data_IF_170966611302
#
_entry.id   IF_170966611302
#
_cell.length_a   1.000
_cell.length_b   1.000
_cell.length_c   1.000
_cell.angle_alpha   90.00
_cell.angle_beta   90.00
_cell.angle_gamma   90.00
#
_symmetry.space_group_name_H-M   'P 1'
#
loop_
_entity.id
_entity.type
_entity.pdbx_description
1 polymer ?
#
# COMPACT_ATOMS: atom_id res chain seq x y z
N UNK A 1 13.53 -10.16 -24.73
CA UNK A 1 12.69 -10.69 -23.77
C UNK A 1 12.18 -9.99 -22.92
N UNK A 2 11.46 -8.87 -22.83
CA UNK A 2 10.52 -8.48 -21.92
C UNK A 2 10.39 -9.05 -20.81
N UNK A 3 11.05 -8.70 -19.65
CA UNK A 3 10.65 -9.62 -18.80
C UNK A 3 10.06 -8.87 -17.76
N UNK A 4 9.14 -9.45 -16.84
CA UNK A 4 8.19 -8.99 -15.68
C UNK A 4 9.13 -9.38 -14.39
N UNK A 5 8.96 -8.33 -13.46
CA UNK A 5 9.56 -8.67 -12.03
C UNK A 5 8.46 -8.69 -11.35
N UNK A 6 8.27 -9.94 -10.44
CA UNK A 6 6.95 -10.50 -9.18
C UNK A 6 8.03 -10.59 -8.17
N UNK A 7 6.95 -9.20 -7.27
CA UNK A 7 7.52 -9.11 -6.08
C UNK A 7 6.22 -9.41 -4.93
N UNK A 8 6.75 -10.63 -3.96
CA UNK A 8 5.57 -10.67 -3.16
C UNK A 8 5.79 -10.89 -1.83
N UNK A 9 5.47 -10.23 -0.47
CA UNK A 9 5.45 -9.93 0.35
C UNK A 9 4.65 -9.74 1.18
N UNK A 10 4.70 -10.53 2.64
CA UNK A 10 3.99 -11.01 3.21
C UNK A 10 4.19 -10.52 4.85
N UNK A 11 3.42 -9.83 5.72
CA UNK A 11 3.60 -9.56 7.31
C UNK A 11 2.97 -9.85 8.13
N UNK A 12 3.22 -10.66 9.24
CA UNK A 12 2.25 -11.41 10.14
C UNK A 12 3.34 -10.76 11.65
N UNK A 13 1.80 -9.78 12.51
CA UNK A 13 2.63 -9.77 13.50
C UNK A 13 1.71 -9.67 14.78
N UNK A 14 2.41 -10.51 15.78
CA UNK A 14 1.31 -11.07 17.05
C UNK A 14 1.89 -10.61 18.32
N UNK A 15 1.25 -10.45 19.47
CA UNK A 15 1.80 -9.94 20.80
C UNK A 15 1.01 -10.32 21.58
N UNK A 16 1.33 -10.66 23.31
CA UNK A 16 0.26 -11.29 23.64
C UNK A 16 1.01 -10.51 25.45
N UNK A 17 0.23 -9.49 25.91
CA UNK A 17 0.21 -9.41 27.17
C UNK A 17 0.43 -10.65 28.42
N UNK A 18 1.76 -10.85 28.74
CA UNK A 18 1.89 -12.25 29.55
C UNK A 18 1.06 -11.78 30.90
N UNK A 19 0.72 -10.66 31.32
CA UNK A 19 0.11 -10.39 32.80
C UNK A 19 -1.48 -10.61 32.60
N UNK A 20 -2.11 -10.33 31.90
CA UNK A 20 -3.16 -10.18 31.54
C UNK A 20 -3.75 -11.54 30.57
N UNK A 21 -3.24 -12.16 29.56
CA UNK A 21 -3.35 -13.03 28.75
C UNK A 21 -4.52 -12.58 27.52
N UNK A 22 -4.27 -11.34 27.51
CA UNK A 22 -4.96 -10.42 25.89
C UNK A 22 -3.57 -9.85 24.81
N UNK A 23 -4.06 -10.24 24.16
CA UNK A 23 -3.35 -9.71 22.75
C UNK A 23 -3.37 -8.06 22.80
N UNK A 24 -1.50 -7.87 22.56
CA UNK A 24 -1.22 -6.63 22.62
C UNK A 24 -2.07 -5.44 21.68
N UNK A 25 -2.47 -4.08 21.89
CA UNK A 25 -3.41 -3.24 21.33
C UNK A 25 -2.09 -2.32 20.55
N UNK A 26 -3.08 -2.06 19.48
CA UNK A 26 -2.46 -1.03 17.75
C UNK A 26 -1.12 -2.38 17.14
N UNK A 27 -1.33 -3.60 16.89
CA UNK A 27 -1.26 -5.15 16.38
C UNK A 27 -1.46 -5.06 15.05
N UNK A 28 -0.83 -4.48 14.00
CA UNK A 28 -1.22 -4.37 12.63
C UNK A 28 -2.13 -5.95 11.97
N UNK A 29 -2.89 -5.62 11.18
CA UNK A 29 -3.56 -6.87 10.57
C UNK A 29 -2.59 -7.58 9.42
N UNK A 30 -2.43 -8.82 9.57
CA UNK A 30 -1.86 -9.56 8.05
C UNK A 30 -2.20 -9.13 6.93
N UNK A 31 -0.92 -8.48 6.43
CA UNK A 31 -0.61 -7.55 5.09
C UNK A 31 0.20 -8.54 3.91
N UNK A 32 -0.66 -8.86 2.93
CA UNK A 32 0.03 -9.60 1.76
C UNK A 32 -0.37 -8.68 0.71
N UNK A 33 1.24 -8.51 0.35
CA UNK A 33 1.34 -7.48 -1.29
C UNK A 33 1.94 -7.94 -2.20
N UNK A 34 1.59 -7.93 -3.54
CA UNK A 34 2.05 -8.30 -4.35
C UNK A 34 2.22 -7.23 -5.65
N UNK A 35 3.27 -7.75 -6.15
CA UNK A 35 3.81 -6.46 -6.83
C UNK A 35 4.00 -7.00 -8.60
N UNK A 36 3.35 -6.84 -9.54
CA UNK A 36 4.47 -6.85 -10.95
C UNK A 36 4.79 -5.32 -11.14
N UNK A 37 6.27 -5.69 -11.89
CA UNK A 37 6.46 -4.48 -12.67
C UNK A 37 6.51 -5.06 -13.78
N UNK A 38 6.80 -3.97 -14.90
CA UNK A 38 7.41 -4.29 -16.21
C UNK A 38 7.92 -2.70 -17.02
N UNK A 39 8.96 -2.91 -17.20
CA UNK A 39 9.64 -1.76 -18.48
C UNK A 39 9.39 -2.23 -20.05
N UNK A 40 8.68 -0.92 -20.40
CA UNK A 40 8.23 -0.96 -21.72
C UNK A 40 9.16 0.48 -22.07
N UNK A 41 10.69 0.42 -22.71
CA UNK A 41 11.51 1.19 -23.08
C UNK A 41 11.86 2.15 -22.30
N UNK A 42 11.27 3.57 -21.94
CA UNK A 42 11.27 4.56 -20.88
C UNK A 42 10.46 4.21 -20.00
N UNK A 43 9.13 3.59 -20.04
CA UNK A 43 8.15 3.15 -19.26
C UNK A 43 8.57 1.87 -18.20
N UNK A 44 8.99 3.14 -16.78
CA UNK A 44 8.47 1.83 -16.10
C UNK A 44 6.77 1.64 -15.41
N UNK A 45 6.37 0.47 -15.20
CA UNK A 45 4.88 0.57 -15.13
C UNK A 45 5.01 -1.00 -13.43
N UNK A 46 4.10 -0.15 -12.89
CA UNK A 46 3.87 -1.32 -11.48
C UNK A 46 2.81 -1.60 -11.11
N UNK A 47 2.06 -2.10 -11.29
CA UNK A 47 0.88 -2.74 -10.69
C UNK A 47 0.83 -3.51 -9.26
N UNK A 48 -0.12 -3.05 -7.86
CA UNK A 48 0.10 -3.69 -7.14
C UNK A 48 -1.01 -4.04 -6.38
N UNK A 49 -1.17 -5.24 -6.07
CA UNK A 49 -2.33 -5.41 -4.92
C UNK A 49 -2.07 -5.75 -3.72
N UNK A 50 -2.68 -5.19 -2.52
CA UNK A 50 -2.68 -5.03 -1.47
C UNK A 50 -3.70 -6.25 -0.76
N UNK A 51 -3.58 -7.05 0.34
CA UNK A 51 -4.79 -7.39 0.84
C UNK A 51 -4.43 -7.65 2.12
N UNK A 52 -5.36 -7.05 2.95
CA UNK A 52 -5.59 -6.60 4.41
C UNK A 52 -6.32 -7.62 5.17
N UNK A 53 -5.88 -8.45 5.98
CA UNK A 53 -6.98 -9.08 6.43
C UNK A 53 -8.10 -8.83 7.88
N UNK A 54 -8.66 -9.14 8.23
CA UNK A 54 -9.41 -8.40 9.27
C UNK A 54 -8.67 -8.62 10.79
N UNK A 55 -8.61 -7.66 11.65
CA UNK A 55 -8.13 -7.35 12.70
C UNK A 55 -9.34 -7.53 13.80
N UNK A 56 -9.11 -8.83 14.45
CA UNK A 56 -10.03 -8.98 15.40
C UNK A 56 -9.39 -9.45 16.78
N UNK A 57 -8.37 -9.75 16.76
CA UNK A 57 -7.19 -9.90 17.67
C UNK A 57 -6.83 -8.31 18.09
N UNK A 58 -7.77 -8.15 19.67
CA UNK A 58 -7.88 -7.25 19.95
C UNK A 58 -6.69 -6.86 21.07
N UNK A 59 -6.58 -5.94 21.66
CA UNK A 59 -5.57 -5.54 22.72
C UNK A 59 -7.02 -4.46 23.57
N UNK A 60 -6.54 -3.96 24.53
CA UNK A 60 -7.60 -3.33 25.61
C UNK A 60 -8.39 -2.03 24.71
N UNK A 61 -9.65 -1.76 25.33
CA UNK A 61 -9.88 -0.28 24.11
C UNK A 61 -9.64 -0.33 23.01
N UNK A 62 -9.24 -1.68 22.03
CA UNK A 62 -9.49 -1.60 20.48
C UNK A 62 -11.02 -2.39 20.06
N UNK A 63 -11.11 -1.66 18.91
CA UNK A 63 -12.47 -2.06 18.16
C UNK A 63 -11.88 -2.88 16.67
N UNK A 64 -12.58 -3.64 15.90
CA UNK A 64 -11.97 -4.60 15.06
C UNK A 64 -12.44 -3.65 14.08
N UNK A 65 -11.31 -4.15 12.65
CA UNK A 65 -11.83 -3.99 11.65
C UNK A 65 -11.86 -5.02 10.44
N UNK A 66 -12.67 -4.35 9.44
CA UNK A 66 -12.93 -5.48 8.57
C UNK A 66 -11.23 -5.31 7.82
N UNK A 67 -11.72 -7.07 6.54
CA UNK A 67 -10.20 -6.87 6.02
C UNK A 67 -10.45 -5.70 4.60
N UNK A 68 -9.63 -5.46 3.54
CA UNK A 68 -10.11 -4.73 2.77
C UNK A 68 -8.63 -5.39 1.17
N UNK A 69 -8.89 -4.57 0.03
CA UNK A 69 -7.89 -4.83 -1.00
C UNK A 69 -7.72 -3.62 -1.44
N UNK A 70 -6.62 -3.53 -1.68
CA UNK A 70 -6.44 -2.05 -2.87
C UNK A 70 -5.73 -2.42 -3.54
N UNK A 71 -6.03 -1.86 -5.40
CA UNK A 71 -5.21 -1.96 -6.20
C UNK A 71 -4.75 -0.54 -6.70
N UNK A 72 -3.61 -0.51 -6.97
CA UNK A 72 -2.40 0.60 -6.91
C UNK A 72 -1.92 0.69 -8.16
N UNK A 73 -1.90 1.58 -8.84
CA UNK A 73 -0.99 1.52 -10.34
C UNK A 73 0.20 2.45 -10.40
N UNK A 74 1.07 2.81 -10.88
CA UNK A 74 2.35 3.85 -11.03
C UNK A 74 2.88 3.39 -12.11
N UNK A 75 2.98 4.76 -13.43
CA UNK A 75 3.74 4.71 -14.26
C UNK A 75 5.10 5.41 -14.00
N UNK A 76 6.18 5.38 -14.36
CA UNK A 76 6.96 6.43 -14.62
C UNK A 76 8.15 6.74 -15.92
N UNK A 77 8.28 7.17 -16.79
CA UNK A 77 8.52 7.82 -17.45
C UNK A 77 10.25 8.46 -17.47
N UNK A 78 10.86 8.32 -17.90
CA UNK A 78 12.22 8.85 -17.53
C UNK A 78 13.17 9.06 -19.10
N UNK A 79 13.49 9.98 -19.25
CA UNK A 79 14.26 10.49 -20.25
C UNK A 79 15.47 11.90 -19.62
N UNK A 80 16.05 11.40 -20.60
CA UNK A 80 16.92 12.88 -20.65
C UNK A 80 17.26 13.98 -22.09
N UNK A 81 17.36 15.45 -21.03
CA UNK A 81 17.35 16.05 -22.42
C UNK A 81 18.38 17.69 -21.09
N UNK A 82 18.87 17.76 -22.68
CA UNK A 82 20.39 19.43 -21.62
C UNK A 82 21.23 18.61 -20.46
N UNK A 83 21.61 17.03 -21.31
CA UNK A 83 22.44 16.69 -19.89
C UNK A 83 21.90 16.30 -18.71
N UNK A 84 20.43 16.81 -18.45
CA UNK A 84 19.86 16.79 -16.85
C UNK A 84 18.79 15.55 -17.55
N UNK A 85 18.53 14.84 -16.28
CA UNK A 85 17.65 13.44 -16.25
C UNK A 85 16.34 13.73 -15.73
N UNK A 86 15.17 13.35 -16.91
CA UNK A 86 13.98 14.13 -16.28
C UNK A 86 12.80 13.17 -16.08
N UNK A 87 12.40 12.79 -15.10
CA UNK A 87 11.29 11.87 -14.25
C UNK A 87 10.20 12.46 -14.32
N UNK A 88 8.83 11.74 -15.07
CA UNK A 88 7.37 11.71 -14.63
C UNK A 88 6.91 10.29 -14.45
N UNK A 89 6.26 10.86 -12.83
CA UNK A 89 5.48 9.82 -12.56
C UNK A 89 3.94 10.09 -12.19
N UNK A 90 3.54 9.17 -12.76
CA UNK A 90 1.93 9.11 -12.29
C UNK A 90 1.55 7.62 -11.68
N UNK A 91 1.03 7.91 -10.68
CA UNK A 91 -0.24 6.81 -9.82
C UNK A 91 -1.44 6.90 -9.74
N UNK A 92 -2.15 6.12 -9.23
CA UNK A 92 -3.12 5.91 -8.96
C UNK A 92 -3.25 4.75 -8.10
N UNK A 93 -4.01 5.42 -6.85
CA UNK A 93 -4.03 4.85 -5.65
C UNK A 93 -5.15 4.52 -5.40
N UNK A 94 -5.36 3.05 -4.45
CA UNK A 94 -7.00 2.38 -4.54
C UNK A 94 -8.35 2.44 -6.13
N UNK A 95 -7.27 1.93 -6.91
CA UNK A 95 -7.76 2.21 -7.97
C UNK A 95 -9.53 1.62 -8.11
N UNK A 96 -9.69 1.20 -7.01
CA UNK A 96 -11.35 0.00 -6.98
C UNK A 96 -12.38 1.25 -6.17
N UNK A 97 -11.77 2.21 -5.79
CA UNK A 97 -12.30 2.88 -4.62
C UNK A 97 -12.99 2.54 -3.59
N UNK A 98 -12.43 1.59 -2.82
CA UNK A 98 -12.88 0.88 -1.39
C UNK A 98 -12.90 1.50 -0.84
N UNK A 99 -14.01 1.53 0.12
CA UNK A 99 -13.98 2.14 1.28
C UNK A 99 -13.52 1.17 2.33
N UNK A 100 -12.45 1.52 3.25
CA UNK A 100 -11.75 0.85 4.48
C UNK A 100 -10.88 1.73 5.39
N UNK A 101 -10.84 0.90 6.49
CA UNK A 101 -10.58 0.95 7.57
C UNK A 101 -9.11 1.18 8.19
N UNK A 102 -8.34 1.66 8.10
CA UNK A 102 -6.62 1.34 8.69
C UNK A 102 -7.12 1.01 10.09
N UNK A 103 -6.25 -0.25 10.81
CA UNK A 103 -6.84 -0.51 12.10
C UNK A 103 -6.12 0.33 13.03
N UNK A 104 -4.87 0.78 12.49
CA UNK A 104 -3.77 1.60 13.11
C UNK A 104 -4.36 3.11 13.29
N UNK A 105 -5.21 3.73 12.17
CA UNK A 105 -6.06 4.91 12.22
C UNK A 105 -6.61 5.02 13.54
N UNK A 106 -6.26 5.88 14.33
CA UNK A 106 -6.82 6.66 15.69
C UNK A 106 -8.06 7.49 15.36
N UNK A 107 -8.37 7.51 14.40
CA UNK A 107 -9.97 8.13 13.75
C UNK A 107 -10.32 7.33 13.34
N UNK A 108 -10.47 5.64 13.09
CA UNK A 108 -10.98 4.92 12.30
C UNK A 108 -12.63 4.59 12.76
N UNK A 109 -12.55 5.04 13.58
CA UNK A 109 -14.43 5.30 14.43
C UNK A 109 -15.19 6.40 13.74
N UNK A 110 -14.29 7.61 12.86
CA UNK A 110 -15.27 8.68 12.73
C UNK A 110 -15.29 8.53 11.39
N UNK A 111 -13.93 7.95 10.34
CA UNK A 111 -13.72 8.36 8.82
C UNK A 111 -13.08 7.32 8.45
N UNK A 112 -13.19 6.82 7.17
CA UNK A 112 -12.53 6.03 6.58
C UNK A 112 -11.16 6.34 6.19
N UNK A 113 -10.15 5.69 5.48
CA UNK A 113 -9.20 6.42 4.56
C UNK A 113 -9.68 7.35 3.39
N UNK A 114 -8.28 7.43 2.61
CA UNK A 114 -8.36 8.14 1.36
C UNK A 114 -9.40 7.15 0.24
N UNK A 115 -10.49 7.27 -0.52
CA UNK A 115 -11.08 6.48 -1.57
C UNK A 115 -9.86 7.14 -2.71
N UNK A 116 -10.00 6.86 -3.83
CA UNK A 116 -9.33 6.62 -5.46
C UNK A 116 -8.87 7.89 -5.36
N UNK A 117 -7.39 7.88 -5.22
CA UNK A 117 -6.38 9.32 -5.96
C UNK A 117 -5.89 8.93 -6.59
N UNK A 118 -5.17 10.28 -7.20
CA UNK A 118 -4.44 10.55 -8.44
C UNK A 118 -3.15 11.31 -7.87
N UNK A 119 -2.15 11.21 -7.98
CA UNK A 119 -1.03 12.04 -7.87
C UNK A 119 0.02 11.71 -9.18
N UNK A 120 0.84 12.83 -9.58
CA UNK A 120 1.79 13.40 -10.95
C UNK A 120 2.60 13.82 -9.99
N UNK A 121 4.22 13.47 -9.89
CA UNK A 121 5.11 13.88 -9.66
C UNK A 121 6.27 14.09 -10.85
N UNK A 122 6.77 15.16 -11.08
CA UNK A 122 7.99 15.60 -11.73
C UNK A 122 9.39 15.93 -11.15
N UNK A 123 10.22 14.94 -11.51
CA UNK A 123 11.53 15.18 -10.86
C UNK A 123 12.79 15.58 -11.98
N UNK A 124 13.84 16.19 -11.83
CA UNK A 124 15.05 16.40 -12.56
C UNK A 124 16.20 16.33 -11.83
N UNK A 125 17.05 15.90 -12.16
CA UNK A 125 18.65 15.59 -12.02
C UNK A 125 19.48 16.36 -12.62
N UNK A 126 20.11 17.27 -11.67
CA UNK A 126 21.29 18.34 -13.13
C UNK A 126 22.30 17.24 -12.96
#
# INVERSE_FOLDING_TARGET
LKYFNFLANASVCRGIDLKNDIPIAYIPPDLIRLQIEKNIHFLNNTLEVMLVSKQDKLGEFETQTNGYQLLNYKCSYTFSRYENIHQLIFQVTNILNETYYNHLSKIKMIMPEAGRGFNINYRMHF
#
